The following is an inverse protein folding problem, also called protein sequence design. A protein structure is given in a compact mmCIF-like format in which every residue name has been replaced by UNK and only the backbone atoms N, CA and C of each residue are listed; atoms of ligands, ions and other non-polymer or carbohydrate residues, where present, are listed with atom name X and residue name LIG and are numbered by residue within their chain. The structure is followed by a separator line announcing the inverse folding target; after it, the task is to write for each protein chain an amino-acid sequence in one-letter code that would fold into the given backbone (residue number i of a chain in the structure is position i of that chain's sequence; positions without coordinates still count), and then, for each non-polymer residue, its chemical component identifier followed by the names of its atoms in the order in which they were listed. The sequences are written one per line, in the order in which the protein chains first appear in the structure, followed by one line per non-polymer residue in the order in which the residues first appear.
data_IF_251678671951
#
_entry.id   IF_251678671951
#
_cell.length_a   1.000
_cell.length_b   1.000
_cell.length_c   1.000
_cell.angle_alpha   90.00
_cell.angle_beta   90.00
_cell.angle_gamma   90.00
#
_symmetry.space_group_name_H-M   'P 1'
#
loop_
_entity.id
_entity.type
_entity.pdbx_description
1 polymer ?
#
# COMPACT_ATOMS: atom_id res chain seq x y z
N UNK A 1 -9.21 32.37 9.13
CA UNK A 1 -10.37 31.03 8.49
C UNK A 1 -9.35 29.90 8.82
N UNK A 2 -9.08 29.26 9.47
CA UNK A 2 -8.12 27.96 9.35
C UNK A 2 -8.36 27.08 7.59
N UNK A 3 -6.99 26.58 7.04
CA UNK A 3 -7.31 26.14 6.00
C UNK A 3 -8.12 24.52 6.22
N UNK A 4 -9.19 24.31 5.19
CA UNK A 4 -10.21 23.20 5.03
C UNK A 4 -10.48 23.00 3.24
N UNK A 5 -9.92 21.66 3.51
CA UNK A 5 -9.63 20.85 2.53
C UNK A 5 -11.17 20.12 2.31
N UNK A 6 -11.83 19.89 2.67
CA UNK A 6 -13.30 19.32 2.59
C UNK A 6 -14.32 20.56 3.11
N UNK A 7 -15.61 20.20 1.89
CA UNK A 7 -17.26 20.81 2.94
C UNK A 7 -17.90 19.14 3.36
N UNK A 8 -18.02 19.19 4.22
CA UNK A 8 -18.59 17.53 4.74
C UNK A 8 -19.84 18.71 5.42
N UNK A 9 -20.90 18.54 4.57
CA UNK A 9 -22.81 18.96 5.23
C UNK A 9 -23.20 17.61 5.18
N UNK A 10 -23.72 17.19 5.85
CA UNK A 10 -24.88 16.05 6.12
C UNK A 10 -26.03 16.06 5.86
N UNK A 11 -26.47 17.48 6.37
CA UNK A 11 -27.74 17.91 5.96
C UNK A 11 -28.15 18.10 5.08
N UNK A 12 -27.02 19.02 4.35
CA UNK A 12 -27.56 19.01 2.53
C UNK A 12 -27.20 17.53 1.81
N UNK A 13 -26.32 16.37 2.41
CA UNK A 13 -26.02 15.50 1.55
C UNK A 13 -24.85 16.03 1.03
N UNK A 14 -23.85 16.68 1.11
CA UNK A 14 -22.97 17.23 0.31
C UNK A 14 -21.29 17.22 0.76
N UNK A 15 -20.56 16.45 -0.03
CA UNK A 15 -19.40 16.26 0.27
C UNK A 15 -18.44 16.62 -1.00
N UNK A 16 -17.49 17.63 -0.75
CA UNK A 16 -17.05 18.33 -1.70
C UNK A 16 -15.27 18.21 -1.37
N UNK A 17 -14.64 18.50 -2.25
CA UNK A 17 -13.59 18.25 -2.02
C UNK A 17 -12.56 19.09 -2.54
N UNK A 18 -11.71 19.99 -1.88
CA UNK A 18 -11.35 21.23 -2.79
C UNK A 18 -9.82 20.71 -3.77
N UNK A 19 -10.16 21.27 -4.76
CA UNK A 19 -9.16 21.02 -5.81
C UNK A 19 -7.86 20.90 -6.01
N UNK A 20 -7.16 22.16 -4.99
CA UNK A 20 -5.80 22.99 -4.80
C UNK A 20 -5.04 21.46 -3.69
N UNK A 21 -6.12 20.85 -3.10
CA UNK A 21 -5.15 19.30 -2.60
C UNK A 21 -4.52 18.73 -4.26
N UNK A 22 -4.81 18.51 -5.03
CA UNK A 22 -4.21 17.56 -6.38
C UNK A 22 -3.34 18.36 -7.03
N UNK A 23 -2.93 20.06 -6.57
CA UNK A 23 -2.31 20.35 -7.65
C UNK A 23 -1.18 21.72 -6.85
N UNK A 24 -1.12 21.75 -5.46
CA UNK A 24 -0.41 22.70 -5.24
C UNK A 24 0.80 22.23 -4.59
N UNK A 25 2.41 22.47 -5.03
CA UNK A 25 3.44 21.78 -4.41
C UNK A 25 3.55 22.33 -2.74
N UNK A 26 3.03 23.45 -2.25
CA UNK A 26 2.97 23.47 -0.83
C UNK A 26 2.26 22.15 -0.13
N UNK A 27 1.00 22.11 -0.87
CA UNK A 27 0.41 20.87 -0.18
C UNK A 27 0.99 20.00 0.16
N UNK A 28 1.93 19.67 -1.08
CA UNK A 28 2.41 18.09 -0.87
C UNK A 28 3.43 18.28 0.17
N UNK A 29 3.88 19.54 0.14
CA UNK A 29 5.31 19.48 1.24
C UNK A 29 4.61 19.45 2.74
N UNK A 30 3.64 19.90 2.91
CA UNK A 30 2.61 19.47 3.90
C UNK A 30 2.07 18.23 4.22
N UNK A 31 1.89 17.46 2.68
CA UNK A 31 1.75 15.79 3.05
C UNK A 31 2.59 15.34 3.65
N UNK A 32 3.86 15.35 3.18
CA UNK A 32 5.17 14.91 3.71
C UNK A 32 5.79 15.23 5.14
N UNK A 33 5.12 16.28 5.91
CA UNK A 33 5.09 16.29 7.10
C UNK A 33 4.34 16.08 8.35
N UNK A 34 2.74 16.44 7.77
CA UNK A 34 1.89 15.68 8.40
C UNK A 34 1.36 14.36 8.70
N UNK A 35 1.56 14.17 7.09
CA UNK A 35 1.17 11.93 6.86
C UNK A 35 1.74 11.68 6.86
N UNK A 36 2.86 11.64 5.96
CA UNK A 36 3.65 10.73 5.45
C UNK A 36 4.93 10.53 6.32
N UNK A 37 5.26 11.91 7.32
CA UNK A 37 5.95 11.86 8.42
C UNK A 37 5.52 11.04 9.77
N UNK A 38 4.12 11.29 10.25
CA UNK A 38 3.18 10.84 11.45
C UNK A 38 2.64 9.59 11.47
N UNK A 39 2.09 9.20 9.93
CA UNK A 39 1.22 7.62 10.10
C UNK A 39 2.00 6.54 9.70
N UNK A 40 1.92 5.30 9.85
CA UNK A 40 2.13 4.23 9.48
C UNK A 40 2.26 4.05 7.91
N UNK A 41 3.40 3.94 6.84
CA UNK A 41 3.52 3.80 5.78
C UNK A 41 4.18 2.13 5.78
N UNK A 42 3.55 1.63 4.27
CA UNK A 42 3.74 0.24 4.19
C UNK A 42 5.09 0.20 3.52
N UNK A 43 6.51 -0.38 3.82
CA UNK A 43 7.70 -1.16 3.74
C UNK A 43 7.62 -2.07 2.96
N UNK A 44 6.98 -2.99 3.14
CA UNK A 44 7.30 -4.33 2.21
C UNK A 44 6.67 -5.68 3.14
N UNK A 45 6.81 -6.48 2.65
CA UNK A 45 6.49 -8.23 3.16
C UNK A 45 7.43 -8.74 3.62
N UNK A 46 7.38 -9.51 4.65
CA UNK A 46 8.54 -10.00 5.60
C UNK A 46 9.51 -11.41 4.29
N UNK A 47 8.47 -11.72 4.09
CA UNK A 47 8.86 -12.89 2.61
C UNK A 47 9.63 -12.53 1.12
N UNK A 48 10.05 -11.13 1.32
CA UNK A 48 11.19 -10.15 0.65
C UNK A 48 12.41 -10.38 1.28
N UNK A 49 12.94 -10.68 2.35
CA UNK A 49 13.88 -10.61 3.06
C UNK A 49 13.66 -12.03 3.95
N UNK A 50 13.75 -13.20 3.21
CA UNK A 50 12.81 -14.70 4.40
C UNK A 50 14.53 -14.98 4.80
N UNK A 51 15.73 -14.84 4.47
CA UNK A 51 17.39 -14.72 5.05
C UNK A 51 17.76 -13.97 5.82
N UNK A 52 18.62 -14.36 6.88
CA UNK A 52 19.85 -13.55 7.19
C UNK A 52 20.57 -12.41 6.30
N UNK A 53 20.59 -11.75 6.63
CA UNK A 53 21.41 -10.95 5.83
C UNK A 53 20.75 -10.46 4.37
N UNK A 54 19.57 -10.35 4.07
CA UNK A 54 18.96 -10.10 3.06
C UNK A 54 18.32 -8.84 2.88
N UNK A 55 18.34 -8.04 2.03
CA UNK A 55 17.96 -7.08 1.96
C UNK A 55 17.45 -6.26 0.89
N UNK A 56 16.60 -5.07 0.79
CA UNK A 56 16.23 -4.59 -0.33
C UNK A 56 16.11 -3.13 -0.05
N UNK A 57 16.56 -2.30 -0.74
CA UNK A 57 16.42 -1.06 -0.88
C UNK A 57 15.29 -0.19 -1.48
N UNK A 58 14.61 0.55 -1.06
CA UNK A 58 13.42 1.75 -1.72
C UNK A 58 12.94 2.94 -1.06
N UNK A 59 12.51 3.92 -1.97
CA UNK A 59 11.99 5.01 -1.14
C UNK A 59 10.85 5.03 -0.54
N UNK A 60 10.52 5.00 0.34
CA UNK A 60 9.29 5.17 1.23
C UNK A 60 8.76 6.35 1.74
N UNK A 61 7.89 6.84 2.09
CA UNK A 61 7.60 8.28 1.75
C UNK A 61 8.77 9.95 1.13
N UNK A 62 9.72 9.38 0.18
CA UNK A 62 10.34 9.99 -0.05
C UNK A 62 11.92 9.74 0.01
N UNK A 63 12.23 9.29 1.46
CA UNK A 63 13.08 8.89 1.94
C UNK A 63 13.77 7.23 1.53
N UNK A 64 15.23 7.40 1.30
CA UNK A 64 15.59 6.14 0.40
C UNK A 64 16.42 5.00 2.28
N UNK A 65 15.65 4.11 1.72
CA UNK A 65 15.69 3.02 2.81
C UNK A 65 16.53 1.93 2.71
N UNK A 66 17.08 1.02 4.22
CA UNK A 66 17.28 -0.32 3.55
C UNK A 66 16.29 -1.06 4.53
N UNK A 67 15.60 -1.86 3.95
CA UNK A 67 14.69 -2.93 4.58
C UNK A 67 15.76 -4.04 4.90
N UNK A 68 15.88 -4.68 5.75
CA UNK A 68 16.79 -5.81 6.51
C UNK A 68 16.13 -6.81 7.12
N UNK A 69 16.73 -7.98 6.78
CA UNK A 69 17.10 -8.97 8.09
C UNK A 69 18.61 -8.86 8.70
N UNK A 70 18.59 -8.65 9.80
CA UNK A 70 20.00 -9.27 10.62
C UNK A 70 20.38 -10.72 10.93
N UNK A 71 21.45 -10.83 11.50
CA UNK A 71 21.73 -11.94 11.67
C UNK A 71 21.18 -13.53 12.60
N UNK A 72 20.55 -12.49 13.50
CA UNK A 72 19.60 -12.72 14.40
C UNK A 72 18.32 -12.76 14.17
N UNK A 73 17.75 -12.48 13.01
CA UNK A 73 16.65 -12.66 12.06
C UNK A 73 15.43 -11.83 12.77
N UNK A 74 16.01 -10.83 12.69
CA UNK A 74 15.41 -9.23 13.23
C UNK A 74 14.91 -8.44 12.27
N UNK A 75 13.70 -8.02 11.47
CA UNK A 75 13.67 -7.00 10.80
C UNK A 75 13.81 -5.75 11.03
N UNK A 76 14.65 -5.10 10.29
CA UNK A 76 15.11 -3.35 10.44
C UNK A 76 14.93 -2.49 8.96
N UNK A 77 14.67 -1.22 9.87
CA UNK A 77 14.11 -0.52 8.48
C UNK A 77 15.31 0.51 8.77
N UNK A 78 16.16 0.92 7.68
CA UNK A 78 17.31 1.80 8.39
C UNK A 78 17.28 3.10 7.06
N UNK A 79 17.67 3.86 7.67
CA UNK A 79 17.95 4.96 6.37
C UNK A 79 19.24 5.16 5.78
N UNK A 80 18.92 5.12 3.99
CA UNK A 80 19.62 4.02 3.57
C UNK A 80 20.38 5.49 3.26
N UNK A 81 21.30 6.19 4.67
CA UNK A 81 22.43 7.34 4.43
C UNK A 81 23.26 7.39 5.88
N UNK A 82 24.84 7.42 4.86
CA UNK A 82 25.66 6.99 6.10
C UNK A 82 26.00 8.18 6.59
N UNK A 83 26.15 8.00 8.05
CA UNK A 83 26.22 8.97 9.15
C UNK A 83 27.48 9.62 9.18
N UNK A 84 28.16 9.45 8.48
CA UNK A 84 29.48 10.25 8.13
C UNK A 84 29.47 11.05 7.65
N UNK A 85 29.17 11.38 6.10
CA UNK A 85 28.99 12.53 5.05
C UNK A 85 27.82 12.40 4.09
N UNK A 86 26.75 11.50 4.30
CA UNK A 86 25.30 11.42 4.11
C UNK A 86 24.98 10.50 2.89
N UNK A 87 26.36 9.40 2.07
CA UNK A 87 26.38 9.21 0.81
C UNK A 87 25.27 7.49 0.96
N UNK A 88 24.63 7.56 0.24
CA UNK A 88 23.52 6.47 0.23
C UNK A 88 25.06 5.38 0.36
N UNK A 89 24.46 4.28 1.49
CA UNK A 89 25.65 3.07 1.75
C UNK A 89 25.16 2.07 0.88
N UNK A 90 23.96 1.23 0.63
CA UNK A 90 23.65 0.66 -0.12
C UNK A 90 22.88 1.02 -1.73
N UNK A 91 23.46 0.62 -2.56
CA UNK A 91 22.99 1.31 -4.04
C UNK A 91 22.81 0.33 -4.72
N UNK A 92 22.81 -0.97 -4.49
CA UNK A 92 21.83 -2.29 -4.94
C UNK A 92 20.77 -2.18 -4.98
N UNK A 93 19.88 -2.83 -5.49
CA UNK A 93 18.20 -3.05 -5.19
C UNK A 93 17.81 -3.99 -4.05
N UNK A 94 18.31 -5.51 -4.22
CA UNK A 94 18.27 -6.12 -3.01
C UNK A 94 20.02 -7.14 -3.45
N UNK A 95 19.30 -7.94 -2.21
CA UNK A 95 20.84 -8.97 -2.30
C UNK A 95 21.13 -9.71 -0.69
N UNK A 96 21.82 -10.06 -0.63
CA UNK A 96 22.15 -11.10 0.60
C UNK A 96 23.64 -10.01 0.91
N UNK A 97 24.11 -9.67 2.28
CA UNK A 97 25.08 -9.28 2.64
C UNK A 97 25.66 -9.27 4.08
N UNK A 98 26.16 -9.65 5.20
CA UNK A 98 26.53 -9.46 6.13
C UNK A 98 27.12 -8.29 6.50
N UNK A 99 27.52 -7.11 6.06
CA UNK A 99 27.90 -6.13 6.11
C UNK A 99 27.56 -5.07 4.93
N UNK A 100 26.91 -4.03 5.45
CA UNK A 100 26.95 -2.35 4.32
C UNK A 100 27.83 -1.71 4.47
N UNK A 101 28.64 -1.57 3.34
CA UNK A 101 30.03 -0.87 2.90
C UNK A 101 29.68 0.86 2.10
N UNK A 102 30.17 1.74 2.96
CA UNK A 102 29.69 2.59 2.19
C UNK A 102 31.25 3.12 1.39
N UNK A 103 30.44 3.77 0.27
CA UNK A 103 31.61 3.53 -0.92
C UNK A 103 32.72 4.44 -0.88
N UNK A 104 32.11 5.65 -0.07
CA UNK A 104 32.70 6.79 0.02
C UNK A 104 33.92 6.64 0.86
N UNK A 105 33.95 6.30 2.32
CA UNK A 105 35.21 6.05 3.05
C UNK A 105 35.52 4.82 3.50
N UNK A 106 34.51 3.96 3.26
CA UNK A 106 34.57 2.43 3.80
C UNK A 106 33.98 2.19 4.95
N UNK A 107 33.05 3.34 5.43
CA UNK A 107 32.48 2.89 6.87
C UNK A 107 31.67 1.58 6.72
N UNK A 108 31.78 0.78 7.83
CA UNK A 108 31.06 -0.45 7.47
C UNK A 108 30.39 -0.75 8.74
N UNK A 109 28.44 -0.94 8.57
CA UNK A 109 27.68 -1.11 8.75
C UNK A 109 27.25 -2.64 8.96
N UNK A 110 26.70 -3.70 10.36
CA UNK A 110 25.99 -5.07 10.32
C UNK A 110 24.48 -4.42 9.64
N UNK A 111 24.19 -5.41 9.10
CA UNK A 111 22.69 -5.23 8.83
C UNK A 111 21.66 -5.19 9.97
N UNK A 112 22.12 -4.94 11.11
CA UNK A 112 21.21 -3.83 12.37
C UNK A 112 21.55 -2.53 12.17
N UNK A 113 22.25 -2.08 11.27
CA UNK A 113 22.48 -0.49 11.55
C UNK A 113 24.02 -0.07 12.09
N UNK A 114 24.48 -1.69 12.95
CA UNK A 114 25.72 -0.54 14.18
C UNK A 114 26.64 -0.87 12.88
N UNK A 115 26.96 0.40 13.39
CA UNK A 115 28.58 0.80 12.72
C UNK A 115 29.69 0.01 13.15
N UNK A 116 30.24 -0.68 12.84
CA UNK A 116 31.91 -1.80 13.18
C UNK A 116 33.14 -1.63 12.47
N UNK A 117 33.26 -0.74 11.66
CA UNK A 117 34.43 -0.50 11.10
C UNK A 117 34.66 1.12 10.27
N UNK A 118 35.51 1.69 10.48
CA UNK A 118 35.79 3.20 10.58
C UNK A 118 37.35 3.10 9.90
N UNK A 119 37.50 2.97 8.18
CA UNK A 119 39.00 3.18 8.25
C UNK A 119 40.01 4.31 8.91
N UNK A 120 41.15 4.75 9.30
CA UNK A 120 42.40 5.44 9.82
C UNK A 120 41.10 6.07 10.98
N UNK A 121 40.88 5.38 11.70
CA UNK A 121 39.92 5.46 13.45
C UNK A 121 40.69 6.72 14.27
N UNK A 122 41.87 6.15 14.57
CA UNK A 122 42.91 6.75 15.02
C UNK A 122 43.10 8.23 14.67
N UNK A 123 42.00 8.71 13.39
CA UNK A 123 42.02 10.00 13.46
C UNK A 123 41.26 10.96 13.92
N UNK A 124 40.81 10.42 14.49
CA UNK A 124 39.31 10.56 15.55
C UNK A 124 40.00 10.88 17.15
N UNK A 125 38.79 11.95 17.97
CA UNK A 125 39.28 12.24 18.73
C UNK A 125 38.72 10.73 19.75
N UNK A 126 39.39 10.53 20.93
CA UNK A 126 39.30 9.84 22.28
C UNK A 126 37.50 9.33 23.18
N UNK A 127 36.66 10.84 22.67
CA UNK A 127 35.35 10.45 22.48
C UNK A 127 34.32 10.02 21.51
N UNK A 128 35.46 9.99 20.25
CA UNK A 128 34.24 9.14 19.56
C UNK A 128 34.13 7.82 19.69
N UNK A 129 32.88 7.42 19.52
CA UNK A 129 32.72 5.74 19.84
C UNK A 129 31.49 5.23 18.69
N UNK A 130 31.63 4.42 18.19
CA UNK A 130 30.74 4.02 16.83
C UNK A 130 30.04 3.37 17.20
N UNK A 131 29.53 3.26 18.03
CA UNK A 131 27.73 2.91 18.47
C UNK A 131 26.85 4.37 18.01
N UNK A 132 27.33 5.52 18.70
CA UNK A 132 26.55 6.70 18.46
C UNK A 132 26.59 7.00 16.88
N UNK A 133 27.27 6.21 16.15
CA UNK A 133 27.13 6.67 14.53
C UNK A 133 26.70 5.29 13.60
N UNK A 134 25.89 4.78 14.04
CA UNK A 134 24.94 3.83 13.93
C UNK A 134 24.05 4.15 12.38
N UNK A 135 23.20 3.64 11.47
CA UNK A 135 22.68 4.22 10.52
C UNK A 135 20.93 3.79 11.29
N UNK A 136 20.56 5.52 10.65
CA UNK A 136 19.25 5.15 11.88
C UNK A 136 18.07 4.59 11.18
N UNK A 137 17.85 3.85 12.52
CA UNK A 137 17.14 2.81 12.19
C UNK A 137 15.45 3.48 12.46
N UNK A 138 14.28 3.50 11.34
CA UNK A 138 13.20 4.02 11.49
C UNK A 138 12.34 2.84 12.76
N UNK A 139 11.52 3.69 13.20
CA UNK A 139 10.08 2.70 13.96
C UNK A 139 9.60 2.10 13.22
N UNK A 140 9.39 0.55 13.09
CA UNK A 140 9.25 -0.65 12.24
C UNK A 140 8.06 -1.42 13.36
N UNK A 141 7.14 -2.30 12.97
CA UNK A 141 6.09 -3.29 13.18
C UNK A 141 6.07 -3.49 12.06
N UNK A 142 5.64 -4.76 11.99
CA UNK A 142 5.03 -5.85 11.43
C UNK A 142 3.90 -6.57 11.59
N UNK A 143 3.02 -6.45 10.86
CA UNK A 143 1.62 -7.22 11.30
C UNK A 143 1.54 -8.80 10.18
N UNK A 144 0.97 -9.50 10.80
CA UNK A 144 0.86 -10.96 9.63
C UNK A 144 2.16 -11.11 8.25
N UNK A 145 3.04 -10.46 8.25
CA UNK A 145 4.38 -10.52 7.72
C UNK A 145 3.92 -9.25 6.81
N UNK A 146 3.15 -7.92 7.18
CA UNK A 146 3.31 -6.48 6.33
C UNK A 146 3.89 -5.67 7.49
N UNK A 147 5.19 -5.32 6.62
CA UNK A 147 6.26 -4.43 7.04
C UNK A 147 5.71 -2.96 7.16
N UNK A 148 5.51 -2.24 8.30
CA UNK A 148 5.22 -0.70 8.55
C UNK A 148 6.76 -0.01 8.84
N UNK A 149 6.80 1.33 8.69
CA UNK A 149 7.67 2.11 9.47
C UNK A 149 6.74 3.59 10.09
N UNK A 150 7.07 3.96 10.71
CA UNK A 150 6.63 5.45 10.95
C UNK A 150 7.66 6.24 11.59
N UNK A 151 7.80 7.43 11.21
CA UNK A 151 9.11 8.71 11.34
C UNK A 151 9.19 9.22 12.43
N UNK A 152 7.86 9.06 12.76
CA UNK A 152 7.35 9.55 14.57
C UNK A 152 7.63 8.71 15.54
N UNK A 153 8.58 8.65 16.61
CA UNK A 153 8.58 7.78 17.21
C UNK A 153 7.74 7.79 18.27
N UNK A 154 6.84 8.66 18.67
CA UNK A 154 5.62 8.98 19.44
C UNK A 154 4.24 8.72 19.43
N UNK A 155 4.00 8.01 17.69
CA UNK A 155 2.92 7.45 17.01
C UNK A 155 2.44 6.28 18.01
N UNK A 156 1.43 6.24 17.72
CA UNK A 156 0.63 4.78 18.39
C UNK A 156 0.87 3.71 17.92
N UNK A 157 0.65 2.53 18.17
CA UNK A 157 1.10 0.73 17.57
C UNK A 157 0.55 0.95 16.62
N UNK A 158 0.93 0.55 15.74
CA UNK A 158 0.80 -0.60 14.42
C UNK A 158 -1.05 -0.61 14.63
N UNK A 159 -0.97 -1.91 15.52
CA UNK A 159 -2.08 -2.34 15.88
C UNK A 159 -3.46 -1.57 16.08
N UNK A 160 -3.55 -0.39 16.56
CA UNK A 160 -4.17 0.77 17.33
C UNK A 160 -4.33 1.54 15.72
N UNK A 161 -2.99 2.02 14.99
CA UNK A 161 -3.37 2.33 13.68
C UNK A 161 -4.44 1.65 12.62
N UNK A 162 -4.12 0.18 12.85
CA UNK A 162 -4.27 -0.50 11.70
C UNK A 162 -5.84 -0.73 12.30
N UNK A 163 -6.81 -0.76 13.18
CA UNK A 163 -7.92 -0.67 13.82
C UNK A 163 -8.42 -1.79 13.24
N UNK A 164 -9.61 -1.69 12.87
CA UNK A 164 -10.58 -2.59 11.49
C UNK A 164 -10.09 -3.12 10.56
N UNK A 165 -9.06 -2.35 9.92
CA UNK A 165 -8.02 -3.17 8.97
C UNK A 165 -7.27 -4.14 8.94
N UNK A 166 -7.05 -4.60 10.69
CA UNK A 166 -6.52 -5.79 10.73
C UNK A 166 -7.08 -7.25 10.43
N UNK A 167 -8.86 -6.77 10.13
CA UNK A 167 -9.04 -8.03 9.82
C UNK A 167 -8.75 -8.31 8.65
N UNK A 168 -8.63 -7.81 7.52
CA UNK A 168 -8.05 -7.45 6.01
C UNK A 168 -7.17 -8.03 6.25
N UNK A 169 -6.09 -7.80 6.70
CA UNK A 169 -4.58 -8.46 6.40
C UNK A 169 -4.92 -9.73 7.09
N UNK A 170 -5.70 -9.75 8.00
CA UNK A 170 -6.27 -11.40 8.32
C UNK A 170 -6.54 -12.46 7.42
N UNK A 171 -7.23 -12.00 6.58
CA UNK A 171 -8.33 -12.56 5.21
C UNK A 171 -7.19 -12.27 4.74
N UNK A 172 -6.13 -12.18 4.22
CA UNK A 172 -4.91 -12.25 3.30
C UNK A 172 -3.96 -13.35 3.54
N UNK A 173 -3.72 -13.08 5.25
CA UNK A 173 -2.28 -14.41 5.57
C UNK A 173 -3.27 -15.87 5.58
N UNK A 174 -5.01 -15.77 6.35
CA UNK A 174 -5.13 -16.60 6.27
C UNK A 174 -5.94 -17.92 4.64
N UNK A 175 -5.53 -16.98 3.87
CA UNK A 175 -5.38 -17.76 2.73
C UNK A 175 -5.00 -19.04 2.80
N UNK A 176 -3.57 -19.56 3.64
CA UNK A 176 -2.84 -20.17 3.72
C UNK A 176 -2.23 -20.81 4.89
N UNK A 177 -2.46 -21.50 5.56
CA UNK A 177 -1.45 -22.24 6.95
C UNK A 177 0.03 -22.18 6.65
N UNK A 178 0.42 -22.57 5.57
CA UNK A 178 1.83 -22.28 4.88
C UNK A 178 2.11 -20.54 5.20
N UNK A 179 1.32 -19.95 5.22
CA UNK A 179 1.84 -18.37 4.56
C UNK A 179 1.67 -17.89 3.81
N UNK A 180 1.93 -16.59 3.38
CA UNK A 180 2.01 -15.79 2.07
C UNK A 180 3.15 -15.63 2.08
N UNK A 181 3.59 -15.22 0.18
CA UNK A 181 4.79 -14.63 -0.12
C UNK A 181 4.53 -13.95 -0.89
N UNK A 182 5.80 -12.57 -1.20
CA UNK A 182 5.87 -12.12 -2.38
C UNK A 182 6.08 -13.09 -3.19
N UNK A 183 5.50 -12.87 -4.88
CA UNK A 183 6.13 -13.91 -5.67
C UNK A 183 7.30 -13.31 -6.51
N UNK A 184 8.01 -13.65 -6.89
CA UNK A 184 9.29 -13.08 -7.72
C UNK A 184 8.59 -12.45 -8.82
N UNK A 185 9.07 -11.09 -9.33
CA UNK A 185 8.79 -9.99 -9.95
C UNK A 185 8.03 -9.19 -9.54
N UNK A 186 8.35 -8.08 -9.92
CA UNK A 186 7.34 -6.45 -9.36
C UNK A 186 7.53 -6.02 -10.94
N UNK A 187 6.41 -4.62 -10.36
CA UNK A 187 5.76 -3.79 -11.78
C UNK A 187 5.92 -2.79 -11.02
N UNK A 188 6.83 -2.14 -11.90
CA UNK A 188 7.32 -0.71 -11.57
C UNK A 188 6.69 0.21 -12.43
N UNK A 189 6.34 0.92 -12.52
CA UNK A 189 5.48 2.54 -13.19
C UNK A 189 4.94 3.19 -12.73
N UNK A 190 4.99 4.59 -13.65
CA UNK A 190 4.37 6.06 -12.97
C UNK A 190 3.36 6.55 -13.55
N UNK A 191 2.75 7.24 -13.16
CA UNK A 191 1.36 7.94 -13.81
C UNK A 191 1.48 10.05 -13.36
N UNK A 192 1.39 10.42 -14.31
CA UNK A 192 1.29 11.86 -14.05
C UNK A 192 -0.20 12.39 -13.71
N UNK A 193 -0.08 12.03 -12.06
CA UNK A 193 -1.81 12.32 -11.53
C UNK A 193 -1.16 12.37 -9.98
N UNK A 194 -2.07 12.74 -8.86
CA UNK A 194 -1.96 13.08 -7.70
C UNK A 194 -1.75 11.16 -7.41
N UNK A 195 -1.93 11.25 -5.66
CA UNK A 195 -1.27 10.17 -5.70
C UNK A 195 -2.87 9.99 -5.03
N UNK A 196 -3.73 10.79 -4.16
CA UNK A 196 -4.93 10.94 -3.42
C UNK A 196 -6.09 10.34 -5.01
N UNK A 197 -5.27 10.91 -6.09
CA UNK A 197 -6.32 10.03 -7.18
C UNK A 197 -6.33 8.29 -7.33
N UNK A 198 -5.01 7.97 -7.38
CA UNK A 198 -4.74 6.28 -7.39
C UNK A 198 -5.65 6.01 -5.95
N UNK A 199 -5.22 6.30 -4.56
CA UNK A 199 -6.42 5.68 -3.59
C UNK A 199 -7.66 5.36 -3.71
N UNK A 200 -8.20 6.76 -3.88
CA UNK A 200 -9.55 7.12 -4.27
C UNK A 200 -10.34 5.74 -5.77
N UNK A 201 -9.35 6.10 -6.80
CA UNK A 201 -10.04 5.37 -7.89
C UNK A 201 -9.78 3.52 -7.15
N UNK A 202 -8.66 3.00 -6.20
CA UNK A 202 -8.60 2.07 -6.24
C UNK A 202 -9.85 1.40 -5.28
N UNK A 203 -10.31 2.03 -4.64
CA UNK A 203 -11.83 1.79 -3.74
C UNK A 203 -12.94 2.18 -4.67
N UNK A 204 -13.30 2.34 -5.31
CA UNK A 204 -13.90 3.02 -6.07
C UNK A 204 -14.91 2.04 -7.24
N UNK A 205 -16.08 1.64 -6.82
CA UNK A 205 -16.73 0.75 -7.80
C UNK A 205 -17.73 1.32 -8.67
N UNK A 206 -17.87 2.50 -8.22
CA UNK A 206 -18.67 3.09 -9.66
C UNK A 206 -17.84 3.27 -11.11
N UNK A 207 -17.22 3.74 -10.88
CA UNK A 207 -16.06 3.55 -12.84
C UNK A 207 -15.62 2.42 -13.20
N UNK A 208 -16.13 0.95 -12.71
CA UNK A 208 -15.85 -0.41 -13.19
C UNK A 208 -16.04 -0.28 -14.33
N UNK A 209 -17.69 -0.24 -14.29
CA UNK A 209 -18.67 -0.48 -15.67
C UNK A 209 -18.37 0.59 -16.55
N UNK A 210 -17.88 1.56 -16.44
CA UNK A 210 -18.03 2.83 -17.71
C UNK A 210 -16.22 2.08 -18.51
N UNK A 211 -15.36 2.29 -17.25
CA UNK A 211 -13.81 2.84 -17.15
C UNK A 211 -13.26 1.30 -17.85
N UNK A 212 -13.62 0.07 -17.50
CA UNK A 212 -12.83 -1.10 -17.61
C UNK A 212 -14.33 -2.06 -19.03
N UNK A 213 -14.54 -1.17 -19.85
CA UNK A 213 -15.44 -1.96 -21.03
C UNK A 213 -14.53 -2.63 -21.64
N UNK A 214 -13.45 -2.66 -22.03
CA UNK A 214 -12.42 -3.67 -22.99
C UNK A 214 -12.59 -4.81 -21.98
N UNK A 215 -11.99 -4.64 -20.44
CA UNK A 215 -11.75 -5.47 -19.87
C UNK A 215 -12.90 -6.73 -19.68
N UNK A 216 -14.00 -5.99 -19.16
CA UNK A 216 -15.81 -6.56 -19.16
C UNK A 216 -15.73 -8.02 -20.12
N UNK A 217 -15.88 -6.94 -21.78
CA UNK A 217 -15.90 -7.23 -23.19
C UNK A 217 -14.90 -8.91 -23.18
N UNK A 218 -13.66 -8.45 -22.83
CA UNK A 218 -12.52 -9.62 -22.46
C UNK A 218 -13.26 -10.62 -21.52
N UNK A 219 -13.67 -10.99 -20.35
CA UNK A 219 -14.32 -11.56 -19.59
C UNK A 219 -15.43 -12.17 -20.39
N UNK A 220 -16.21 -11.72 -20.73
CA UNK A 220 -17.35 -12.29 -21.29
C UNK A 220 -16.93 -13.15 -22.66
N UNK A 221 -15.83 -12.80 -23.22
CA UNK A 221 -15.60 -13.84 -24.15
C UNK A 221 -14.46 -15.00 -23.80
N UNK A 222 -14.13 -14.29 -22.75
CA UNK A 222 -13.78 -16.33 -21.58
C UNK A 222 -14.59 -16.65 -21.19
N UNK A 223 -15.97 -16.38 -21.44
CA UNK A 223 -17.01 -17.58 -20.44
C UNK A 223 -17.84 -16.97 -19.35
N UNK A 224 -17.11 -15.28 -18.79
CA UNK A 224 -17.61 -15.09 -17.53
C UNK A 224 -19.08 -14.25 -17.65
N UNK A 225 -19.84 -14.41 -16.50
CA UNK A 225 -20.88 -14.07 -16.26
C UNK A 225 -21.20 -12.42 -15.80
N UNK A 226 -20.91 -11.21 -16.05
CA UNK A 226 -20.75 -10.65 -15.91
C UNK A 226 -21.72 -9.93 -15.58
N UNK A 227 -22.90 -10.25 -15.77
CA UNK A 227 -24.42 -9.52 -15.96
C UNK A 227 -24.58 -9.60 -14.18
N UNK A 228 -24.52 -10.10 -13.93
CA UNK A 228 -24.41 -10.60 -11.59
C UNK A 228 -24.34 -9.35 -11.11
N UNK A 229 -23.62 -8.14 -12.17
CA UNK A 229 -22.51 -7.19 -11.21
C UNK A 229 -21.94 -7.40 -9.66
N UNK A 230 -21.60 -6.31 -9.50
CA UNK A 230 -20.26 -6.48 -8.21
C UNK A 230 -21.34 -6.11 -6.88
N UNK A 231 -22.06 -6.95 -6.30
CA UNK A 231 -23.01 -7.01 -5.07
C UNK A 231 -22.09 -6.57 -3.93
N UNK A 232 -22.02 -5.37 -3.36
CA UNK A 232 -21.19 -5.69 -2.04
C UNK A 232 -21.11 -3.95 -1.78
N UNK A 233 -20.51 -3.40 -0.84
CA UNK A 233 -20.30 -2.25 0.28
C UNK A 233 -19.05 -1.57 0.72
N UNK A 234 -19.13 -0.49 -0.09
CA UNK A 234 -18.31 0.37 0.38
C UNK A 234 -18.14 1.06 1.67
N UNK A 235 -16.35 0.72 3.08
CA UNK A 235 -17.17 0.92 4.13
C UNK A 235 -15.76 1.85 4.41
N UNK A 236 -15.71 2.56 5.72
CA UNK A 236 -14.95 3.12 6.36
C UNK A 236 -14.37 2.23 7.50
N UNK A 237 -12.92 2.05 7.71
CA UNK A 237 -12.20 1.19 8.57
C UNK A 237 -11.41 1.77 9.83
N UNK A 238 -11.63 3.16 9.72
CA UNK A 238 -11.43 3.98 10.85
C UNK A 238 -9.63 4.50 10.41
N UNK A 239 -8.91 5.68 11.13
CA UNK A 239 -7.95 5.64 10.58
C UNK A 239 -7.53 6.30 9.14
N UNK A 240 -8.51 6.84 8.43
CA UNK A 240 -8.43 7.14 6.70
C UNK A 240 -8.72 5.65 5.49
N UNK A 241 -8.61 4.30 6.36
CA UNK A 241 -8.43 2.95 5.60
C UNK A 241 -10.06 3.24 5.37
N UNK A 242 -10.07 2.57 3.92
CA UNK A 242 -11.33 1.87 3.76
C UNK A 242 -11.37 0.44 3.05
N UNK A 243 -12.39 0.24 2.32
CA UNK A 243 -12.58 -1.37 1.79
C UNK A 243 -13.82 -1.09 0.50
N UNK A 244 -13.87 -1.53 -0.02
CA UNK A 244 -14.67 -1.95 -0.89
C UNK A 244 -14.93 -3.73 -1.12
N UNK A 245 -15.87 -4.37 -0.87
CA UNK A 245 -16.28 -5.40 -0.67
C UNK A 245 -17.19 -5.65 -1.44
N UNK A 246 -17.12 -7.40 -2.29
CA UNK A 246 -18.04 -7.68 -2.97
C UNK A 246 -17.55 -8.99 -3.56
N UNK A 247 -19.02 -9.48 -3.94
CA UNK A 247 -18.49 -10.67 -4.46
C UNK A 247 -18.96 -11.03 -6.36
N UNK A 248 -17.90 -11.71 -6.64
CA UNK A 248 -17.72 -11.56 -8.56
C UNK A 248 -18.45 -13.03 -8.76
N UNK A 249 -18.11 -12.95 -10.04
CA UNK A 249 -18.50 -14.05 -10.90
C UNK A 249 -17.46 -15.20 -10.96
N UNK A 250 -15.83 -14.52 -11.51
CA UNK A 250 -14.27 -15.00 -11.62
C UNK A 250 -14.43 -15.91 -10.76
N UNK A 251 -13.20 -16.55 -10.84
CA UNK A 251 -12.69 -18.14 -10.38
C UNK A 251 -11.37 -16.94 -9.23
N UNK A 252 -11.25 -17.60 -8.17
CA UNK A 252 -9.99 -17.39 -7.19
C UNK A 252 -9.30 -18.66 -6.98
N UNK A 253 -7.85 -18.82 -7.25
CA UNK A 253 -7.27 -19.68 -7.14
C UNK A 253 -7.04 -19.93 -5.12
N UNK A 254 -7.49 -18.95 -4.46
CA UNK A 254 -7.72 -19.48 -3.05
C UNK A 254 -8.61 -20.32 -2.71
N UNK A 255 -9.70 -20.54 -3.56
CA UNK A 255 -10.56 -21.15 -3.22
C UNK A 255 -12.01 -21.01 -3.87
N UNK A 256 -11.92 -20.55 -5.49
CA UNK A 256 -13.23 -20.87 -5.83
C UNK A 256 -12.84 -20.72 -7.22
N UNK A 257 -13.55 -21.89 -8.00
CA UNK A 257 -12.82 -22.75 -9.14
C UNK A 257 -13.48 -21.90 -10.42
N UNK A 258 -13.50 -22.39 -11.29
CA UNK A 258 -13.79 -22.00 -12.52
C UNK A 258 -14.08 -22.90 -13.71
N UNK A 259 -15.03 -22.89 -14.66
CA UNK A 259 -14.91 -23.78 -15.69
C UNK A 259 -13.70 -24.43 -16.74
N UNK A 260 -13.19 -23.19 -16.74
CA UNK A 260 -12.11 -23.01 -17.74
C UNK A 260 -11.25 -23.43 -17.06
N UNK A 261 -10.56 -23.97 -15.76
CA UNK A 261 -10.06 -24.73 -15.27
C UNK A 261 -10.08 -26.52 -15.36
N UNK A 262 -8.82 -27.02 -14.65
CA UNK A 262 -9.01 -28.13 -15.16
C UNK A 262 -9.72 -28.82 -13.89
N UNK A 263 -10.55 -29.82 -13.82
CA UNK A 263 -11.07 -31.29 -13.35
C UNK A 263 -10.31 -31.28 -11.69
N UNK A 264 -8.66 -31.64 -12.00
CA UNK A 264 -7.94 -31.41 -10.78
C UNK A 264 -8.31 -30.61 -10.23
N UNK A 265 -7.71 -28.93 -10.79
CA UNK A 265 -8.02 -27.92 -9.81
C UNK A 265 -9.03 -27.61 -9.38
N UNK A 266 -10.46 -28.08 -9.31
CA UNK A 266 -11.48 -28.47 -9.04
C UNK A 266 -11.69 -29.39 -7.54
N UNK A 267 -10.86 -30.66 -8.00
CA UNK A 267 -10.57 -31.18 -6.62
C UNK A 267 -9.81 -30.52 -5.38
N UNK A 268 -8.80 -29.86 -6.20
CA UNK A 268 -8.03 -29.24 -5.01
C UNK A 268 -8.45 -28.59 -4.08
N UNK A 269 -9.65 -27.49 -5.16
CA UNK A 269 -10.37 -26.12 -4.44
C UNK A 269 -10.78 -26.29 -3.78
N UNK A 270 -12.11 -27.42 -3.62
CA UNK A 270 -12.72 -28.12 -2.96
C UNK A 270 -12.54 -28.81 -1.54
N UNK A 271 -11.14 -29.42 -1.79
CA UNK A 271 -10.38 -29.93 -0.56
C UNK A 271 -9.72 -28.56 -0.03
N UNK A 272 -9.52 -27.73 -0.53
CA UNK A 272 -8.76 -26.45 0.43
C UNK A 272 -9.72 -25.67 0.77
N UNK A 273 -11.40 -25.25 0.15
CA UNK A 273 -12.41 -25.16 1.13
C UNK A 273 -12.79 -25.58 2.53
N UNK A 274 -12.74 -27.11 2.36
CA UNK A 274 -12.99 -27.64 3.29
C UNK A 274 -11.89 -27.68 4.85
N UNK A 275 -10.72 -27.64 4.50
CA UNK A 275 -9.71 -27.16 5.02
C UNK A 275 -9.82 -25.58 5.91
N UNK A 276 -10.27 -24.56 5.08
CA UNK A 276 -10.29 -23.25 5.34
C UNK A 276 -11.75 -23.13 6.20
N UNK A 277 -12.44 -24.09 6.03
CA UNK A 277 -13.87 -23.95 6.95
C UNK A 277 -13.36 -24.49 8.20
N UNK A 278 -12.65 -25.78 8.73
CA UNK A 278 -12.12 -26.48 9.65
C UNK A 278 -11.33 -25.54 10.22
N UNK A 279 -10.42 -24.75 10.06
CA UNK A 279 -9.52 -23.58 10.55
C UNK A 279 -10.17 -22.68 11.12
N UNK A 280 -10.76 -22.46 9.97
CA UNK A 280 -11.61 -20.62 10.01
C UNK A 280 -12.67 -20.61 10.76
N UNK A 281 -13.72 -21.75 10.54
CA UNK A 281 -14.73 -21.83 10.86
C UNK A 281 -15.73 -20.98 9.38
N UNK A 282 -17.32 -21.41 9.01
CA UNK A 282 -17.72 -20.74 8.42
C UNK A 282 -17.55 -19.66 7.90
N UNK A 283 -18.20 -18.88 8.74
CA UNK A 283 -18.30 -16.96 8.63
C UNK A 283 -17.09 -16.48 8.35
N UNK A 284 -15.64 -17.18 8.49
CA UNK A 284 -14.42 -16.31 8.27
C UNK A 284 -13.81 -17.01 6.92
N UNK A 285 -14.20 -18.34 6.59
CA UNK A 285 -13.74 -18.96 5.76
C UNK A 285 -14.45 -18.27 4.59
N UNK A 286 -15.78 -18.38 4.69
CA UNK A 286 -16.46 -17.64 3.42
C UNK A 286 -15.86 -16.23 2.94
N UNK A 287 -15.58 -15.21 4.16
CA UNK A 287 -15.05 -13.95 3.89
C UNK A 287 -13.43 -13.94 3.20
N UNK A 288 -13.03 -14.86 3.21
CA UNK A 288 -11.20 -15.54 2.51
C UNK A 288 -11.71 -16.12 1.41
N UNK A 289 -12.59 -17.28 1.09
CA UNK A 289 -13.00 -17.99 -0.53
C UNK A 289 -13.75 -17.07 -1.10
N UNK A 290 -15.02 -16.16 -0.81
CA UNK A 290 -15.60 -15.70 -2.05
C UNK A 290 -15.89 -14.58 -2.05
N UNK A 291 -14.96 -13.72 -0.90
CA UNK A 291 -15.72 -12.24 -1.03
C UNK A 291 -14.00 -11.80 -1.71
N UNK A 292 -14.41 -11.03 -2.87
CA UNK A 292 -13.47 -10.20 -3.13
C UNK A 292 -13.56 -8.75 -2.76
N UNK A 293 -12.35 -7.95 -2.37
CA UNK A 293 -12.22 -6.69 -1.86
C UNK A 293 -10.96 -6.09 -2.36
N UNK A 294 -11.40 -4.34 -2.41
CA UNK A 294 -10.04 -3.64 -2.76
C UNK A 294 -10.35 -2.63 -0.82
N UNK A 295 -9.07 -3.34 -0.81
CA UNK A 295 -8.14 -2.51 1.09
C UNK A 295 -7.88 -1.67 0.55
N UNK A 296 -7.88 -0.58 0.91
CA UNK A 296 -7.01 0.94 1.28
C UNK A 296 -6.56 1.13 2.74
N UNK A 297 -5.38 0.74 2.50
CA UNK A 297 -4.79 1.47 4.30
C UNK A 297 -3.87 2.05 4.28
N UNK A 298 -4.30 3.67 4.77
CA UNK A 298 -3.89 4.90 4.46
C UNK A 298 -2.28 4.62 5.22
N UNK A 299 -1.28 5.52 4.53
CA UNK A 299 -1.59 6.28 3.36
C UNK A 299 -0.75 5.84 2.36
N UNK A 300 -0.54 4.61 1.78
CA UNK A 300 0.49 4.02 0.89
C UNK A 300 0.48 2.73 0.37
N UNK A 301 -0.90 2.10 0.68
CA UNK A 301 -1.01 0.26 0.66
C UNK A 301 -2.31 0.30 0.16
N UNK A 302 -1.95 -0.07 -1.25
CA UNK A 302 -3.53 -0.93 -1.87
C UNK A 302 -3.56 -2.38 -1.72
N UNK A 303 -4.59 -3.09 -1.80
CA UNK A 303 -4.71 -4.23 -1.81
C UNK A 303 -5.72 -5.16 -2.29
N UNK A 304 -5.36 -5.42 -3.29
CA UNK A 304 -6.87 -6.00 -4.18
C UNK A 304 -6.64 -7.38 -4.19
N UNK A 305 -7.54 -7.85 -3.33
CA UNK A 305 -7.98 -9.80 -3.22
C UNK A 305 -9.32 -9.71 -3.75
N UNK A 306 -8.75 -9.91 -5.35
CA UNK A 306 -10.17 -10.34 -6.09
C UNK A 306 -9.75 -11.73 -6.98
N UNK A 307 -9.16 -11.48 -8.37
CA UNK A 307 -9.26 -13.32 -8.69
C UNK A 307 -7.67 -13.54 -8.67
N UNK A 308 -6.93 -12.33 -8.14
CA UNK A 308 -5.16 -12.38 -7.36
C UNK A 308 -5.26 -11.77 -6.73
N UNK A 309 -4.23 -11.98 -6.05
CA UNK A 309 -3.60 -10.99 -4.83
C UNK A 309 -2.67 -9.45 -5.23
N UNK A 310 -3.19 -8.56 -5.42
CA UNK A 310 -1.78 -7.71 -5.81
C UNK A 310 -1.80 -6.83 -4.52
N UNK A 311 -0.29 -6.05 -4.48
CA UNK A 311 -0.11 -5.24 -3.16
C UNK A 311 0.01 -4.51 -4.19
N UNK A 312 0.24 -2.90 -3.89
CA UNK A 312 0.75 -1.30 -4.61
C UNK A 312 0.79 -1.18 -3.64
N UNK A 313 2.31 -0.04 -3.43
CA UNK A 313 2.46 1.00 -2.86
C UNK A 313 2.82 2.14 -3.78
N UNK A 314 2.91 3.95 -3.93
CA UNK A 314 3.57 4.24 -4.18
C UNK A 314 4.16 5.65 -3.46
N UNK A 315 4.95 6.28 -4.47
CA UNK A 315 5.98 7.46 -3.96
C UNK A 315 5.40 8.76 -4.34
N UNK A 316 4.69 9.67 -4.05
CA UNK A 316 4.60 10.84 -4.28
C UNK A 316 6.02 11.45 -4.48
N UNK A 317 6.17 12.02 -5.98
CA UNK A 317 7.39 12.87 -6.17
C UNK A 317 7.04 14.29 -6.98
N UNK A 318 5.37 14.47 -7.13
CA UNK A 318 5.17 16.17 -7.29
C UNK A 318 3.73 16.04 -7.33
N UNK A 319 3.36 17.10 -7.26
CA UNK A 319 1.55 17.42 -6.75
C UNK A 319 0.98 16.51 -8.36
N UNK A 320 1.62 15.75 -9.03
CA UNK A 320 1.11 15.68 -10.76
C UNK A 320 2.01 14.64 -10.98
N UNK A 321 3.34 13.87 -10.35
CA UNK A 321 3.50 12.75 -10.33
C UNK A 321 3.85 12.19 -9.27
N UNK A 322 3.73 10.37 -9.74
CA UNK A 322 3.89 9.52 -8.49
C UNK A 322 4.54 8.25 -9.32
N UNK A 323 5.69 7.45 -8.27
CA UNK A 323 6.03 6.03 -8.74
C UNK A 323 4.79 5.06 -7.86
N UNK A 324 4.83 4.06 -9.26
CA UNK A 324 3.69 2.93 -8.42
C UNK A 324 4.67 1.82 -8.71
N UNK A 325 4.53 0.67 -7.19
CA UNK A 325 5.42 -0.52 -7.44
C UNK A 325 4.43 -1.71 -7.03
N UNK A 326 4.11 -2.74 -7.22
CA UNK A 326 3.47 -3.35 -7.42
C UNK A 326 3.74 -5.09 -6.90
N UNK A 327 3.13 -6.02 -6.67
CA UNK A 327 3.43 -7.05 -6.12
C UNK A 327 2.45 -8.14 -6.17
N UNK A 328 2.48 -9.51 -6.93
CA UNK A 328 2.17 -10.54 -6.70
C UNK A 328 2.06 -10.92 -5.27
N UNK A 329 1.48 -11.21 -4.37
CA UNK A 329 1.24 -12.49 -2.96
C UNK A 329 0.32 -13.43 -3.62
N UNK A 330 0.70 -14.37 -2.78
CA UNK A 330 0.44 -16.14 -2.93
C UNK A 330 0.74 -16.81 -2.04
N UNK A 331 0.16 -17.96 -1.68
CA UNK A 331 0.51 -18.86 -0.54
C UNK A 331 1.62 -19.29 -0.69
N UNK A 332 2.51 -19.86 0.02
CA UNK A 332 3.86 -20.42 0.09
C UNK A 332 3.75 -22.11 -0.41
N UNK A 333 2.66 -22.79 -0.02
CA UNK A 333 2.20 -24.00 -0.73
C UNK A 333 1.25 -24.22 -2.07
N UNK A 334 1.39 -22.98 -2.46
CA UNK A 334 0.75 -22.62 -3.79
C UNK A 334 1.31 -23.73 -4.99
N UNK A 335 0.62 -24.64 -5.49
CA UNK A 335 1.39 -25.23 -6.61
C UNK A 335 1.25 -24.46 -7.94
N UNK A 336 1.84 -25.18 -9.10
CA UNK A 336 2.14 -24.41 -10.47
C UNK A 336 0.97 -24.32 -10.72
N UNK A 337 -0.06 -25.12 -11.17
CA UNK A 337 -1.21 -24.59 -11.98
C UNK A 337 -1.75 -23.47 -11.20
N UNK A 338 -1.84 -23.51 -10.28
CA UNK A 338 -2.58 -21.94 -8.96
C UNK A 338 -1.66 -20.76 -9.22
N UNK A 339 -0.85 -20.79 -9.40
CA UNK A 339 0.31 -20.04 -9.33
C UNK A 339 0.30 -19.29 -10.79
N UNK A 340 -0.14 -20.26 -12.14
CA UNK A 340 -0.02 -19.46 -12.59
C UNK A 340 -1.39 -18.86 -13.15
N UNK A 341 -2.49 -19.71 -12.86
CA UNK A 341 -4.02 -18.77 -12.83
C UNK A 341 -3.99 -17.04 -12.15
N UNK A 342 -2.94 -17.34 -10.82
CA UNK A 342 -2.76 -15.89 -10.15
C UNK A 342 -1.73 -14.82 -10.80
N UNK A 343 -0.85 -15.74 -11.66
CA UNK A 343 0.10 -14.74 -12.42
C UNK A 343 -0.91 -14.17 -13.78
N UNK A 344 -1.05 -15.21 -14.09
CA UNK A 344 -1.98 -14.74 -15.79
C UNK A 344 -2.80 -13.41 -15.25
N UNK A 345 -3.66 -13.61 -13.95
CA UNK A 345 -4.53 -12.80 -13.66
C UNK A 345 -3.48 -11.16 -13.10
N UNK A 346 -3.15 -11.53 -12.47
CA UNK A 346 -1.85 -10.36 -11.85
C UNK A 346 -1.15 -9.30 -13.38
N UNK A 347 -1.43 -10.44 -14.30
CA UNK A 347 -0.17 -9.65 -15.81
C UNK A 347 -1.65 -9.03 -16.54
N UNK A 348 -2.76 -9.94 -16.66
CA UNK A 348 -3.74 -9.11 -17.80
C UNK A 348 -4.80 -8.19 -16.62
N UNK A 349 -5.03 -8.31 -15.38
CA UNK A 349 -6.05 -7.19 -14.81
C UNK A 349 -5.26 -5.90 -14.71
N UNK A 350 -4.74 -6.12 -13.48
CA UNK A 350 -4.06 -4.70 -12.79
C UNK A 350 -2.45 -4.52 -12.75
N UNK A 351 -1.90 -5.46 -14.46
CA UNK A 351 -0.22 -4.94 -14.70
C UNK A 351 -0.59 -3.85 -15.41
N UNK A 352 0.56 -2.91 -15.45
CA UNK A 352 -0.04 -1.95 -16.41
C UNK A 352 0.35 -1.82 -17.33
N UNK A 353 1.05 -2.99 -18.12
CA UNK A 353 0.81 -3.60 -19.74
C UNK A 353 -1.04 -4.79 -20.05
N UNK A 354 -1.60 -4.33 -18.71
CA UNK A 354 -2.93 -5.20 -18.96
C UNK A 354 -3.88 -4.77 -19.12
N UNK A 355 -5.93 -5.04 -19.05
CA UNK A 355 -6.82 -4.51 -19.59
C UNK A 355 -7.34 -3.56 -18.42
N UNK A 356 -7.18 -3.05 -17.31
CA UNK A 356 -7.55 -2.54 -16.35
C UNK A 356 -6.81 -1.27 -15.97
N UNK A 357 -5.54 -1.48 -15.68
CA UNK A 357 -4.36 -0.52 -15.02
C UNK A 357 -4.25 0.48 -16.47
N UNK A 358 -3.77 0.58 -17.51
CA UNK A 358 -3.87 1.82 -18.47
C UNK A 358 -4.69 2.66 -18.36
N UNK A 359 -6.45 1.83 -18.29
CA UNK A 359 -7.98 3.11 -18.52
C UNK A 359 -7.71 3.55 -17.43
N UNK A 360 -7.50 2.91 -16.00
CA UNK A 360 -6.96 4.01 -14.70
C UNK A 360 -6.12 5.49 -15.22
N UNK A 361 -5.36 5.00 -15.45
CA UNK A 361 -4.11 5.84 -15.65
C UNK A 361 -4.61 6.79 -16.61
N UNK A 362 -5.21 6.57 -17.92
CA UNK A 362 -5.78 7.73 -18.58
C UNK A 362 -6.64 8.77 -17.79
N UNK A 363 -7.42 8.14 -17.16
CA UNK A 363 -8.70 8.86 -16.52
C UNK A 363 -8.04 9.62 -15.26
N UNK A 364 -6.77 9.13 -14.75
CA UNK A 364 -6.29 9.78 -13.22
C UNK A 364 -5.37 10.85 -13.94
N UNK A 365 -4.78 10.93 -14.85
CA UNK A 365 -3.56 11.71 -16.10
C UNK A 365 -5.15 12.44 -16.30
N UNK A 366 -5.84 12.65 -16.99
CA UNK A 366 -7.05 13.30 -17.83
C UNK A 366 -7.35 14.01 -17.19
N UNK A 367 -7.95 13.80 -15.33
CA UNK A 367 -8.70 14.16 -14.35
C UNK A 367 -7.73 15.50 -13.33
N UNK A 368 -6.12 14.83 -13.28
CA UNK A 368 -5.80 16.00 -12.83
C UNK A 368 -4.61 16.86 -13.69
N UNK A 369 -4.98 16.69 -15.58
CA UNK A 369 -5.04 17.59 -16.32
C UNK A 369 -5.91 18.78 -15.81
N UNK A 370 -7.15 18.49 -15.74
CA UNK A 370 -8.23 19.20 -15.71
C UNK A 370 -8.13 19.75 -14.43
N UNK A 371 -7.67 19.31 -13.23
CA UNK A 371 -7.39 20.21 -12.13
C UNK A 371 -6.82 21.38 -12.18
N UNK A 372 -5.56 20.86 -13.01
CA UNK A 372 -4.53 22.12 -13.22
C UNK A 372 -4.64 22.88 -14.21
N UNK A 373 -5.49 22.50 -14.98
CA UNK A 373 -5.90 23.87 -16.26
C UNK A 373 -7.25 24.77 -15.43
N UNK A 374 -7.64 24.19 -14.48
CA UNK A 374 -9.17 24.68 -14.50
C UNK A 374 -9.63 24.95 -12.92
N UNK A 375 -8.12 25.15 -11.88
CA UNK A 375 -8.20 25.50 -10.85
C UNK A 375 -8.59 26.71 -10.12
N UNK A 376 -8.74 27.92 -11.20
CA UNK A 376 -8.94 29.23 -10.85
C UNK A 376 -10.34 29.21 -10.69
N UNK A 377 -11.59 28.65 -11.66
CA UNK A 377 -13.13 28.35 -12.08
C UNK A 377 -13.07 27.43 -11.34
N UNK A 378 -12.63 26.08 -11.30
CA UNK A 378 -13.51 25.35 -10.73
C UNK A 378 -12.55 24.72 -9.54
N UNK A 379 -13.11 24.97 -8.20
CA UNK A 379 -12.31 25.01 -6.92
C UNK A 379 -12.70 23.38 -6.21
N UNK A 380 -13.82 23.10 -6.34
CA UNK A 380 -14.07 21.57 -5.76
C UNK A 380 -14.85 20.49 -6.86
N UNK A 381 -14.50 19.38 -6.10
CA UNK A 381 -14.95 18.31 -7.02
C UNK A 381 -15.93 17.73 -5.74
N UNK A 382 -17.17 16.84 -6.52
CA UNK A 382 -18.14 16.86 -6.11
C UNK A 382 -18.16 14.73 -5.66
N UNK A 383 -17.88 14.56 -4.51
CA UNK A 383 -18.26 12.88 -3.77
C UNK A 383 -19.08 12.74 -3.13
N UNK A 384 -20.22 13.36 -3.04
CA UNK A 384 -21.64 13.30 -2.37
C UNK A 384 -22.61 11.67 -2.65
N UNK A 385 -21.97 10.87 -3.50
CA UNK A 385 -23.02 10.31 -3.79
C UNK A 385 -23.25 8.60 -2.67
N UNK A 386 -24.34 8.96 -2.42
CA UNK A 386 -24.79 8.07 -1.20
C UNK A 386 -24.79 8.77 -0.46
N UNK A 387 -24.72 10.22 0.36
CA UNK A 387 -24.68 10.67 1.63
C UNK A 387 -25.83 10.32 2.25
N UNK A 388 -26.74 10.65 1.42
CA UNK A 388 -28.38 9.76 2.07
C UNK A 388 -28.56 8.85 2.34
N UNK A 389 -27.80 7.41 2.49
CA UNK A 389 -28.02 6.33 2.66
C UNK A 389 -27.29 5.85 3.54
N UNK A 390 -27.49 5.10 4.60
CA UNK A 390 -27.47 3.91 5.47
C UNK A 390 -25.85 2.97 5.27
N UNK A 391 -26.73 2.39 4.35
CA UNK A 391 -25.74 1.27 4.08
C UNK A 391 -25.09 1.80 2.67
N UNK A 392 -24.25 1.67 2.20
CA UNK A 392 -23.60 2.01 1.21
C UNK A 392 -23.26 1.11 0.05
N UNK A 393 -23.40 1.17 -1.52
CA UNK A 393 -23.03 -0.22 -2.49
C UNK A 393 -21.64 0.45 -2.77
N UNK A 394 -20.97 -0.79 -3.27
CA UNK A 394 -19.64 -0.34 -3.85
C UNK A 394 -19.54 0.86 -4.55
N UNK A 395 -20.89 1.33 -5.48
CA UNK A 395 -20.86 2.23 -6.49
C UNK A 395 -21.34 3.57 -5.93
N UNK A 396 -21.49 3.77 -4.44
CA UNK A 396 -21.39 4.81 -3.67
C UNK A 396 -20.06 5.65 -3.44
N UNK A 397 -19.80 6.45 -2.57
CA UNK A 397 -18.40 7.46 -2.25
C UNK A 397 -18.13 7.27 -1.07
N UNK A 398 -18.88 6.74 -0.43
CA UNK A 398 -18.65 6.45 1.68
C UNK A 398 -17.78 6.03 1.83
N UNK A 399 -16.19 5.00 0.91
CA UNK A 399 -15.16 4.88 1.46
C UNK A 399 -14.22 5.72 0.85
N UNK A 400 -14.42 6.61 -0.05
CA UNK A 400 -14.12 7.81 -0.77
C UNK A 400 -13.61 8.81 0.66
N UNK A 401 -15.32 9.39 0.89
CA UNK A 401 -15.16 10.42 2.32
C UNK A 401 -14.30 9.50 3.54
N UNK A 402 -14.23 8.65 3.63
CA UNK A 402 -13.52 8.22 5.24
C UNK A 402 -11.96 8.58 5.00
N UNK A 403 -11.54 8.43 3.74
CA UNK A 403 -10.10 9.19 3.42
C UNK A 403 -10.17 10.51 3.95
N UNK A 404 -11.14 11.66 3.11
CA UNK A 404 -10.78 12.36 2.91
C UNK A 404 -11.18 13.10 4.59
N UNK A 405 -12.07 13.00 5.31
CA UNK A 405 -12.28 12.76 6.72
C UNK A 405 -10.95 13.01 7.15
N UNK A 406 -9.98 11.99 7.55
CA UNK A 406 -8.51 11.72 7.87
C UNK A 406 -7.62 12.68 7.53
N UNK A 407 -7.89 12.90 6.11
CA UNK A 407 -6.86 13.94 5.19
C UNK A 407 -6.95 15.22 5.75
N UNK A 408 -7.90 15.72 6.12
CA UNK A 408 -8.61 16.41 6.37
C UNK A 408 -8.45 17.22 8.01
N UNK A 409 -8.51 16.15 8.19
CA UNK A 409 -7.99 15.82 10.13
C UNK A 409 -6.63 16.33 10.31
N UNK A 410 -6.06 15.44 10.06
CA UNK A 410 -4.04 15.46 9.51
C UNK A 410 -3.66 16.89 9.01
N UNK A 411 -4.33 17.50 7.98
CA UNK A 411 -3.29 18.58 7.62
C UNK A 411 -4.49 20.01 8.26
N UNK A 412 -5.55 20.01 9.24
CA UNK A 412 -5.67 21.14 9.62
C UNK A 412 -5.36 21.37 11.32
N UNK A 413 -4.65 20.27 11.54
CA UNK A 413 -4.14 20.05 13.05
C UNK A 413 -2.83 21.65 13.08
N UNK A 414 -3.29 22.32 14.29
CA UNK A 414 -1.99 23.50 13.65
C UNK A 414 -1.40 23.43 14.41
N UNK A 415 -0.16 23.75 13.69
CA UNK A 415 1.49 23.56 14.35
C UNK A 415 1.51 23.81 15.67
N UNK A 416 0.37 24.28 16.62
CA UNK A 416 0.84 25.04 18.01
C UNK A 416 1.19 24.01 19.07
N UNK A 417 1.39 22.39 18.57
CA UNK A 417 1.44 21.72 19.45
C UNK A 417 3.10 21.00 19.20
N UNK A 418 3.48 21.00 17.61
CA UNK A 418 4.99 20.73 17.40
C UNK A 418 5.80 21.57 18.00
N UNK A 419 5.74 22.94 18.41
CA UNK A 419 6.88 23.97 18.03
C UNK A 419 7.73 24.02 19.51
N UNK A 420 8.00 22.93 20.16
CA UNK A 420 8.60 22.96 21.75
C UNK A 420 9.57 21.44 21.41
N UNK A 421 9.45 21.11 20.02
CA UNK A 421 10.35 19.71 19.79
C UNK A 421 11.82 20.55 19.30
N UNK A 422 12.84 20.78 20.23
CA UNK A 422 14.21 21.69 19.28
C UNK A 422 14.47 20.01 18.96
N UNK A 423 15.72 19.66 17.71
CA UNK A 423 16.07 19.01 16.93
C UNK A 423 16.93 18.65 18.13
N UNK A 424 16.46 17.07 18.48
CA UNK A 424 17.75 16.48 19.28
C UNK A 424 18.78 16.13 18.14
N UNK A 425 20.16 17.08 19.03
CA UNK A 425 21.78 17.36 18.07
C UNK A 425 22.25 16.04 18.49
N UNK A 426 22.26 15.25 17.12
CA UNK A 426 23.29 13.75 17.42
C UNK A 426 24.31 14.18 17.96
#
# INVERSE_FOLDING_TARGET
MGKNYIIDNKEEGKFLVNRQTFVDPNILEEEQEKIFSNCWIYVGHESEIKNNGDFNTRDVAGRPIIFTRDDEGKVHVLLNTCTHRGSLVCRGENGNCKTFLCSYHAWSFKTSGELIGVPLESGYPASFKKKDYGLHEVRSESYKGFVFCNYNDEAESLEEYLGEAKDYLDYVADQSAAGMEVIEGTHKYAIRANWKLLGENSIDGYHVSYNHKTYLDFMVDEGQDVSKGLFGEGRSLGNGHAVMEYEGPWGRPVAKWQENWSEEAKVRIEKKRQELIDRLGEEKAHKVMDVSRNVWIFPNLIINDIMSLTIRTWNPISPDYMEITAWALGPVDENEEERAHRLDTFLTFLGPGGFATPDDVESLETAQLGFKKTINEVKWSDISRGMHRDISPTTDEKQMRSFWRKYNELMTVDEKQNSEKEPKLV
#
